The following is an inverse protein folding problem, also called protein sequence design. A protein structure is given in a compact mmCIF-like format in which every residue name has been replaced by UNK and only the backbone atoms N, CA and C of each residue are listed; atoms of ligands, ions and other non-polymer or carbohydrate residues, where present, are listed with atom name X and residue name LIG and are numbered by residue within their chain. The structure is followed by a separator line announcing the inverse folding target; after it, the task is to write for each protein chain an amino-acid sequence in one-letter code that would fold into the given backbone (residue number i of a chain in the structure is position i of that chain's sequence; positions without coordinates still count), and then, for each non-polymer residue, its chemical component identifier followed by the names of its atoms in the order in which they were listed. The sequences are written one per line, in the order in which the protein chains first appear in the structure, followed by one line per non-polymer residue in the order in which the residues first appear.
data_IF_899697008141
#
_entry.id   IF_899697008141
#
_cell.length_a   1.000
_cell.length_b   1.000
_cell.length_c   1.000
_cell.angle_alpha   90.00
_cell.angle_beta   90.00
_cell.angle_gamma   90.00
#
_symmetry.space_group_name_H-M   'P 1'
#
loop_
_entity.id
_entity.type
_entity.pdbx_description
1 polymer ?
#
# COMPACT_ATOMS: atom_id res chain seq x y z
N UNK A 1 8.48 55.40 16.76
CA UNK A 1 8.75 53.85 16.41
C UNK A 1 7.44 53.08 16.85
N UNK A 2 6.92 52.75 15.81
CA UNK A 2 5.30 52.31 16.49
C UNK A 2 5.57 50.71 16.37
N UNK A 3 4.79 50.80 17.27
CA UNK A 3 5.00 48.81 18.12
C UNK A 3 3.60 48.64 17.19
N UNK A 4 3.46 48.12 16.31
CA UNK A 4 2.40 46.99 15.68
C UNK A 4 2.00 45.88 16.57
N UNK A 5 0.59 46.57 17.33
CA UNK A 5 0.23 45.63 17.71
C UNK A 5 -0.69 44.44 16.92
N UNK A 6 -0.35 43.21 16.48
CA UNK A 6 -0.92 42.65 15.84
C UNK A 6 -2.18 42.20 16.99
N UNK A 7 -3.27 42.04 16.48
CA UNK A 7 -4.26 42.42 17.12
C UNK A 7 -4.51 41.10 17.36
N UNK A 8 -5.36 40.55 18.57
CA UNK A 8 -5.73 38.84 18.93
C UNK A 8 -6.61 39.09 17.59
N UNK A 9 -6.89 38.40 16.17
CA UNK A 9 -8.02 38.15 15.91
C UNK A 9 -8.46 36.89 17.02
N UNK A 10 -9.41 36.58 17.43
CA UNK A 10 -10.05 35.64 18.53
C UNK A 10 -9.92 34.05 17.02
N UNK A 11 -9.45 33.06 17.99
CA UNK A 11 -9.17 31.69 17.20
C UNK A 11 -10.74 31.32 16.34
N UNK A 12 -10.66 31.03 15.26
CA UNK A 12 -11.86 30.80 14.44
C UNK A 12 -12.77 29.65 14.54
N UNK A 13 -12.18 28.50 15.38
CA UNK A 13 -12.77 27.18 15.95
C UNK A 13 -12.61 27.40 18.03
N UNK A 14 -11.95 27.76 18.50
CA UNK A 14 -12.28 27.97 19.78
C UNK A 14 -13.68 28.29 20.59
N UNK A 15 -14.35 27.38 20.49
CA UNK A 15 -15.31 27.56 21.78
C UNK A 15 -16.85 27.23 21.01
N UNK A 16 -16.71 27.33 19.68
CA UNK A 16 -18.17 26.52 18.58
C UNK A 16 -18.20 25.38 18.74
N UNK A 17 -19.61 25.43 18.31
CA UNK A 17 -20.26 24.33 18.37
C UNK A 17 -19.53 23.31 17.60
N UNK A 18 -19.29 22.14 17.39
CA UNK A 18 -19.28 20.78 16.03
C UNK A 18 -20.32 21.02 15.14
N UNK A 19 -21.08 21.62 14.86
CA UNK A 19 -22.43 22.02 14.29
C UNK A 19 -22.06 23.21 13.43
N UNK A 20 -21.81 24.03 14.16
CA UNK A 20 -21.07 25.30 13.15
C UNK A 20 -19.56 25.13 12.92
N UNK A 21 -18.93 24.35 12.88
CA UNK A 21 -17.48 23.85 12.53
C UNK A 21 -17.62 23.01 11.49
N UNK A 22 -19.15 22.27 11.16
CA UNK A 22 -18.82 21.54 10.53
C UNK A 22 -19.82 22.19 8.97
N UNK A 23 -20.68 22.84 9.21
CA UNK A 23 -20.88 23.99 8.63
C UNK A 23 -19.66 24.92 7.68
N UNK A 24 -19.32 25.19 8.56
CA UNK A 24 -18.16 26.08 7.84
C UNK A 24 -17.15 25.27 7.49
N UNK A 25 -16.84 24.27 7.38
CA UNK A 25 -15.99 22.95 6.82
C UNK A 25 -16.57 22.72 5.30
N UNK A 26 -17.80 22.29 5.54
CA UNK A 26 -18.72 22.43 4.29
C UNK A 26 -18.21 23.76 3.21
N UNK A 27 -18.62 24.95 4.20
CA UNK A 27 -18.47 26.06 3.00
C UNK A 27 -17.00 26.05 2.55
N UNK A 28 -16.21 25.76 3.31
CA UNK A 28 -14.60 26.12 2.95
C UNK A 28 -13.91 24.72 2.01
N UNK A 29 -14.33 23.61 2.06
CA UNK A 29 -13.86 22.47 1.38
C UNK A 29 -13.71 22.72 -0.67
N UNK A 30 -15.23 22.98 -0.68
CA UNK A 30 -15.66 23.33 -2.48
C UNK A 30 -14.51 24.99 -2.91
N UNK A 31 -14.78 25.63 -1.75
CA UNK A 31 -13.60 26.95 -2.04
C UNK A 31 -12.48 26.95 -2.25
N UNK A 32 -11.66 25.91 -1.00
CA UNK A 32 -10.00 25.51 -1.36
C UNK A 32 -9.86 24.25 -1.92
N UNK A 33 -10.67 23.35 -2.50
CA UNK A 33 -10.25 22.37 -2.94
C UNK A 33 -10.85 22.03 -4.44
N UNK A 34 -12.24 22.46 -4.65
CA UNK A 34 -13.43 21.90 -5.53
C UNK A 34 -13.39 22.77 -6.18
N UNK A 35 -14.65 22.78 -7.59
CA UNK A 35 -14.91 23.80 -8.62
C UNK A 35 -14.90 25.26 -8.15
N UNK A 36 -15.45 25.51 -6.98
CA UNK A 36 -15.47 26.58 -6.71
C UNK A 36 -14.97 27.05 -6.17
N UNK A 37 -13.43 26.74 -6.44
CA UNK A 37 -11.98 27.50 -6.23
C UNK A 37 -11.52 28.12 -7.27
N UNK A 38 -12.15 27.39 -8.48
CA UNK A 38 -11.59 28.29 -10.31
C UNK A 38 -12.36 29.82 -9.93
N UNK A 39 -13.73 29.81 -9.01
CA UNK A 39 -14.13 30.69 -9.67
C UNK A 39 -13.97 31.97 -7.97
N UNK A 40 -13.57 31.24 -6.63
CA UNK A 40 -13.35 32.17 -5.73
C UNK A 40 -12.39 33.58 -5.74
N UNK A 41 -12.66 34.43 -4.81
CA UNK A 41 -11.22 35.32 -5.41
C UNK A 41 -10.11 34.68 -4.99
N UNK A 42 -8.63 35.36 -5.09
CA UNK A 42 -7.58 34.35 -4.66
C UNK A 42 -7.53 34.80 -2.67
N UNK A 43 -8.56 36.03 -2.70
CA UNK A 43 -8.20 36.33 -0.60
C UNK A 43 -9.03 35.15 -0.13
N UNK A 44 -10.56 34.65 -0.80
CA UNK A 44 -11.49 33.65 -0.57
C UNK A 44 -10.64 32.23 -0.68
N UNK A 45 -10.49 31.84 -1.31
CA UNK A 45 -9.73 30.59 -1.41
C UNK A 45 -8.33 30.56 -0.09
N UNK A 46 -7.44 31.43 0.16
CA UNK A 46 -6.64 31.76 1.01
C UNK A 46 -7.06 31.85 2.43
N UNK A 47 -8.13 32.21 2.53
CA UNK A 47 -9.11 32.37 4.30
C UNK A 47 -9.49 30.69 4.63
N UNK A 48 -10.37 30.44 3.40
CA UNK A 48 -10.88 28.85 3.42
C UNK A 48 -9.06 27.82 4.17
N UNK A 49 -8.19 28.00 3.07
CA UNK A 49 -7.39 27.07 3.21
C UNK A 49 -6.47 27.38 4.60
N UNK A 50 -6.59 28.58 4.65
CA UNK A 50 -6.58 29.23 6.35
C UNK A 50 -6.85 28.47 7.67
N UNK A 51 -8.82 27.88 7.30
CA UNK A 51 -9.47 27.90 8.40
C UNK A 51 -9.49 26.28 7.94
N UNK A 52 -8.98 25.72 6.65
CA UNK A 52 -9.04 23.86 7.13
C UNK A 52 -7.45 23.64 7.83
N UNK A 53 -6.52 24.50 7.53
CA UNK A 53 -4.90 24.13 8.01
C UNK A 53 -5.02 24.67 9.57
N UNK A 54 -6.13 25.32 10.08
CA UNK A 54 -6.31 25.26 11.22
C UNK A 54 -6.98 24.34 11.93
N UNK A 55 -7.88 23.98 11.64
CA UNK A 55 -9.38 23.46 12.02
C UNK A 55 -8.83 21.98 12.09
N UNK A 56 -7.71 21.56 10.91
CA UNK A 56 -7.26 20.30 11.25
C UNK A 56 -6.37 19.93 12.21
N UNK A 57 -5.52 20.69 12.89
CA UNK A 57 -4.28 21.12 13.76
C UNK A 57 -5.34 21.47 15.32
N UNK A 58 -6.29 21.57 14.96
CA UNK A 58 -7.43 21.78 16.44
C UNK A 58 -7.87 20.28 17.20
N UNK A 59 -8.08 20.48 18.26
CA UNK A 59 -8.82 19.50 19.03
C UNK A 59 -10.09 19.14 18.56
N UNK A 60 -10.86 19.96 18.09
CA UNK A 60 -12.08 19.63 17.75
C UNK A 60 -12.69 19.10 15.98
N UNK A 61 -11.36 19.00 15.49
CA UNK A 61 -11.31 18.37 14.09
C UNK A 61 -11.96 16.54 14.63
N UNK A 62 -11.46 16.22 15.94
CA UNK A 62 -12.08 14.62 15.84
C UNK A 62 -13.61 14.58 15.36
N UNK A 63 -14.14 15.54 16.25
CA UNK A 63 -15.75 15.32 16.38
C UNK A 63 -16.11 15.75 15.09
N UNK A 64 -15.55 16.87 14.44
CA UNK A 64 -15.87 17.30 13.38
C UNK A 64 -16.19 16.42 12.29
N UNK A 65 -14.81 16.17 12.08
CA UNK A 65 -14.29 14.91 10.41
C UNK A 65 -15.43 13.76 11.02
N UNK A 66 -15.60 13.10 12.32
CA UNK A 66 -16.46 12.22 12.34
C UNK A 66 -17.64 12.24 12.01
N UNK A 67 -18.36 13.57 12.46
CA UNK A 67 -19.96 14.05 12.27
C UNK A 67 -20.06 13.73 10.90
N UNK A 68 -18.69 14.25 10.13
CA UNK A 68 -19.22 15.06 8.06
C UNK A 68 -19.41 12.95 7.81
N UNK A 69 -18.42 12.57 8.19
CA UNK A 69 -18.40 11.06 7.95
C UNK A 69 -20.22 10.18 8.25
N UNK A 70 -20.27 10.86 9.32
CA UNK A 70 -21.91 10.06 9.55
C UNK A 70 -23.08 10.71 8.74
N UNK A 71 -22.93 12.02 8.42
CA UNK A 71 -23.91 13.42 8.03
C UNK A 71 -23.79 13.48 7.01
N UNK A 72 -22.91 12.80 5.45
CA UNK A 72 -23.06 12.75 4.17
C UNK A 72 -22.96 12.10 3.44
N UNK A 73 -24.18 11.57 3.12
CA UNK A 73 -24.66 10.87 2.46
C UNK A 73 -23.24 10.35 0.90
N UNK A 74 -23.51 9.13 0.56
CA UNK A 74 -22.73 8.96 -0.16
C UNK A 74 -23.65 9.32 -1.60
N UNK A 75 -22.94 10.53 -2.93
CA UNK A 75 -24.16 10.80 -3.57
C UNK A 75 -23.05 11.45 -4.41
N UNK A 76 -23.10 10.83 -6.14
CA UNK A 76 -22.08 11.08 -6.95
C UNK A 76 -22.39 12.72 -7.85
N UNK A 77 -23.33 13.00 -7.18
CA UNK A 77 -23.40 14.62 -7.72
C UNK A 77 -23.40 15.37 -6.55
N UNK A 78 -23.03 16.81 -7.01
CA UNK A 78 -21.91 17.62 -5.71
C UNK A 78 -21.05 17.78 -4.89
N UNK A 79 -20.67 18.56 -4.35
CA UNK A 79 -19.67 18.30 -3.43
C UNK A 79 -19.48 17.47 -2.02
N UNK A 80 -20.63 16.61 -2.15
CA UNK A 80 -20.51 15.64 -0.53
C UNK A 80 -19.51 14.82 -0.80
N UNK A 81 -19.03 13.79 -1.84
CA UNK A 81 -17.87 13.41 -2.38
C UNK A 81 -16.63 13.97 -1.90
N UNK A 82 -16.66 14.97 -2.12
CA UNK A 82 -14.81 16.05 -1.83
C UNK A 82 -15.25 16.32 0.03
N UNK A 83 -16.50 16.31 0.34
CA UNK A 83 -16.47 16.78 1.51
C UNK A 83 -16.19 15.32 2.59
N UNK A 84 -16.55 13.73 2.16
CA UNK A 84 -16.41 12.97 2.56
C UNK A 84 -15.16 12.22 2.74
N UNK A 85 -14.17 13.03 1.08
CA UNK A 85 -13.10 12.47 1.18
C UNK A 85 -11.99 13.39 1.77
N UNK A 86 -12.41 14.99 1.99
CA UNK A 86 -11.93 15.88 2.82
C UNK A 86 -11.88 15.52 4.66
N UNK A 87 -12.80 14.85 4.92
CA UNK A 87 -12.86 14.55 6.13
C UNK A 87 -12.55 13.12 6.43
N UNK A 88 -12.05 12.41 5.67
CA UNK A 88 -11.42 11.15 5.87
C UNK A 88 -9.86 11.27 5.67
N UNK A 89 -9.45 12.27 5.21
CA UNK A 89 -7.89 12.45 4.76
C UNK A 89 -7.68 13.11 6.29
N UNK A 90 -8.35 14.44 6.42
CA UNK A 90 -8.14 14.92 7.90
C UNK A 90 -8.04 14.00 9.12
N UNK A 91 -9.19 12.91 8.91
CA UNK A 91 -8.58 11.49 10.37
C UNK A 91 -7.50 11.05 10.19
N UNK A 92 -6.93 10.58 8.56
CA UNK A 92 -5.70 9.57 8.19
C UNK A 92 -4.29 10.68 9.02
N UNK A 93 -4.66 11.79 9.01
CA UNK A 93 -3.92 12.83 9.14
C UNK A 93 -3.74 12.98 11.09
N UNK A 94 -4.87 13.11 11.57
CA UNK A 94 -5.16 13.48 13.05
C UNK A 94 -4.82 11.78 13.31
N UNK A 95 -4.65 10.51 13.13
CA UNK A 95 -4.29 9.37 13.80
C UNK A 95 -2.95 9.18 13.16
N UNK A 96 -2.29 9.98 12.38
CA UNK A 96 -0.57 9.82 12.23
C UNK A 96 -0.66 10.74 13.01
N UNK A 97 -0.80 11.70 13.57
CA UNK A 97 0.16 12.91 14.41
C UNK A 97 -0.18 13.16 15.58
N UNK A 98 -1.69 12.66 15.99
CA UNK A 98 -2.44 13.52 17.12
C UNK A 98 -2.89 12.69 17.88
N UNK A 99 -2.58 11.40 18.06
CA UNK A 99 -3.36 10.07 18.43
C UNK A 99 -2.97 10.32 20.19
N UNK A 100 -2.21 11.35 20.42
CA UNK A 100 -1.87 11.30 21.98
C UNK A 100 -2.42 12.47 22.25
N UNK A 101 -3.32 13.32 21.91
CA UNK A 101 -4.61 13.89 21.93
C UNK A 101 -5.70 13.59 22.19
N UNK A 102 -5.74 11.98 21.96
CA UNK A 102 -7.27 11.38 22.04
C UNK A 102 -6.82 10.38 23.23
N UNK A 103 -7.97 10.52 24.19
CA UNK A 103 -7.96 9.57 25.23
C UNK A 103 -7.63 7.78 24.68
N UNK A 104 -7.10 6.49 25.46
CA UNK A 104 -7.18 5.58 25.08
C UNK A 104 -8.77 4.76 24.85
N UNK A 105 -9.40 5.35 26.08
CA UNK A 105 -10.62 4.97 26.44
C UNK A 105 -11.36 4.65 24.84
N UNK A 106 -11.15 6.12 23.91
CA UNK A 106 -11.94 6.43 22.74
C UNK A 106 -11.38 5.39 21.38
N UNK A 107 -10.10 4.73 21.88
CA UNK A 107 -9.73 4.40 20.70
C UNK A 107 -10.47 2.89 20.23
N UNK A 108 -11.00 2.47 20.86
CA UNK A 108 -11.67 0.99 20.50
C UNK A 108 -13.03 1.76 19.55
N UNK A 109 -13.61 3.20 19.81
CA UNK A 109 -14.66 3.95 19.19
C UNK A 109 -14.24 4.22 17.93
N UNK A 110 -13.10 4.47 18.08
CA UNK A 110 -12.19 5.41 16.65
C UNK A 110 -12.05 4.21 15.66
N UNK A 111 -11.77 2.94 16.56
CA UNK A 111 -11.71 1.94 14.95
C UNK A 111 -12.73 1.55 14.77
N UNK A 112 -13.97 1.15 15.29
CA UNK A 112 -14.79 1.01 14.99
C UNK A 112 -15.81 1.86 14.00
N UNK A 113 -15.74 2.91 14.35
CA UNK A 113 -16.37 3.80 13.34
C UNK A 113 -15.08 4.10 12.16
N UNK A 114 -14.18 3.61 11.92
CA UNK A 114 -12.99 3.70 10.73
C UNK A 114 -13.54 2.50 10.11
N UNK A 115 -13.48 1.26 10.79
CA UNK A 115 -13.94 0.14 9.78
C UNK A 115 -15.39 0.32 9.53
N UNK A 116 -16.74 0.96 10.17
CA UNK A 116 -18.16 1.09 9.70
C UNK A 116 -17.87 1.58 8.29
N UNK A 117 -17.45 3.02 8.44
CA UNK A 117 -16.97 4.06 7.19
C UNK A 117 -16.53 3.59 6.03
N UNK A 118 -15.17 2.55 6.06
CA UNK A 118 -14.63 1.81 5.22
C UNK A 118 -15.54 1.13 4.44
N UNK A 119 -15.59 0.59 5.00
CA UNK A 119 -17.23 -0.86 4.46
C UNK A 119 -18.16 0.16 4.01
N UNK A 120 -19.01 1.07 4.54
CA UNK A 120 -19.99 1.71 4.26
C UNK A 120 -19.11 2.80 2.53
N UNK A 121 -17.94 2.74 2.81
CA UNK A 121 -17.73 3.24 1.09
C UNK A 121 -17.15 2.47 0.23
N UNK A 122 -16.64 1.04 0.55
CA UNK A 122 -16.66 -0.05 -0.46
C UNK A 122 -17.44 -0.40 -1.20
N UNK A 123 -16.59 -0.27 -2.76
CA UNK A 123 -17.54 -0.76 -3.74
C UNK A 123 -18.11 0.84 -4.46
N UNK A 124 -18.00 2.24 -3.57
CA UNK A 124 -18.65 2.88 -3.99
C UNK A 124 -17.91 4.20 -5.04
N UNK A 125 -18.09 4.25 -6.43
CA UNK A 125 -17.24 4.61 -7.19
C UNK A 125 -17.11 6.45 -6.88
N UNK A 126 -17.84 6.80 -6.00
CA UNK A 126 -18.61 8.54 -5.62
C UNK A 126 -17.20 8.62 -4.21
N UNK A 127 -17.23 7.59 -3.38
CA UNK A 127 -16.14 7.36 -2.50
C UNK A 127 -15.13 7.07 -2.59
N UNK A 128 -14.74 6.98 -3.55
CA UNK A 128 -13.35 6.14 -3.80
C UNK A 128 -12.29 6.71 -2.90
N UNK A 129 -11.92 8.33 -3.24
CA UNK A 129 -11.21 8.79 -2.59
C UNK A 129 -11.18 9.17 -1.12
N UNK A 130 -12.54 8.93 -0.44
CA UNK A 130 -12.87 8.74 1.01
C UNK A 130 -12.14 7.16 1.75
N UNK A 131 -13.29 6.33 0.93
CA UNK A 131 -12.43 5.30 0.93
C UNK A 131 -10.93 4.84 1.46
N UNK A 132 -9.88 5.33 0.30
CA UNK A 132 -8.46 5.42 0.60
C UNK A 132 -8.23 6.00 1.82
N UNK A 133 -8.84 7.04 2.07
CA UNK A 133 -8.25 7.90 3.42
C UNK A 133 -8.16 6.96 4.13
N UNK A 134 -9.97 6.57 4.34
CA UNK A 134 -10.00 5.58 5.77
C UNK A 134 -9.32 4.30 5.59
N UNK A 135 -8.67 3.46 4.63
CA UNK A 135 -7.90 2.47 5.11
C UNK A 135 -6.84 3.14 5.16
N UNK A 136 -5.58 4.30 4.45
CA UNK A 136 -4.69 5.09 5.45
C UNK A 136 -4.84 5.10 6.78
N UNK A 137 -5.97 5.42 7.74
CA UNK A 137 -6.42 5.85 9.02
C UNK A 137 -5.93 4.51 9.60
N UNK A 138 -6.58 3.46 9.11
CA UNK A 138 -6.89 2.30 9.20
C UNK A 138 -5.63 1.84 9.85
N UNK A 139 -4.50 1.91 8.76
CA UNK A 139 -3.36 1.00 9.04
C UNK A 139 -2.35 2.22 9.59
N UNK A 140 -2.47 3.73 9.61
CA UNK A 140 -2.12 4.67 10.98
C UNK A 140 -2.60 3.84 12.05
N UNK A 141 -3.83 3.75 12.37
CA UNK A 141 -4.61 3.30 13.76
C UNK A 141 -3.57 1.83 14.39
N UNK A 142 -3.40 1.14 13.38
CA UNK A 142 -2.64 -0.38 14.03
C UNK A 142 -1.20 0.30 14.41
N UNK A 143 -0.98 1.36 13.71
CA UNK A 143 1.12 1.70 14.18
C UNK A 143 0.50 2.17 15.41
N UNK A 144 -0.32 2.94 15.24
CA UNK A 144 0.25 4.01 16.75
C UNK A 144 -0.90 3.74 18.05
N UNK A 145 -1.92 2.73 17.69
CA UNK A 145 -2.51 2.08 19.29
C UNK A 145 -1.69 1.23 19.49
N UNK A 146 -1.11 1.30 20.83
CA UNK A 146 -0.19 -0.16 21.69
C UNK A 146 -1.63 -1.15 22.23
N UNK A 147 -2.45 -0.67 22.48
CA UNK A 147 -3.68 -1.57 22.84
C UNK A 147 -3.73 -1.99 21.58
N UNK A 148 -3.67 -2.20 20.35
CA UNK A 148 -4.20 -3.25 19.17
C UNK A 148 -2.97 -3.95 19.01
N UNK A 149 -3.01 -5.28 19.61
CA UNK A 149 -1.97 -6.22 19.46
C UNK A 149 -2.09 -7.76 18.46
N UNK A 150 -3.39 -7.62 18.03
CA UNK A 150 -3.91 -8.70 16.49
C UNK A 150 -4.47 -7.90 15.24
N UNK A 151 -3.72 -7.13 15.32
CA UNK A 151 -4.36 -6.19 13.72
C UNK A 151 -4.98 -6.99 12.85
N UNK A 152 -4.05 -8.01 12.03
CA UNK A 152 -4.39 -8.61 11.06
C UNK A 152 -5.69 -9.42 11.61
N UNK A 153 -5.65 -10.16 12.37
CA UNK A 153 -6.55 -11.48 12.33
C UNK A 153 -8.09 -10.30 12.78
N UNK A 154 -8.36 -9.16 13.65
CA UNK A 154 -8.91 -8.65 14.11
C UNK A 154 -9.69 -7.55 13.10
N UNK A 155 -8.99 -6.91 11.66
CA UNK A 155 -9.50 -6.94 10.44
C UNK A 155 -10.30 -7.62 9.98
N UNK A 156 -9.77 -8.88 9.00
CA UNK A 156 -10.42 -10.38 9.02
C UNK A 156 -11.80 -10.35 9.55
N UNK A 157 -11.66 -10.90 10.48
CA UNK A 157 -13.01 -10.54 11.37
C UNK A 157 -13.89 -9.65 11.18
N UNK A 158 -13.77 -8.33 11.41
CA UNK A 158 -13.94 -7.16 11.15
C UNK A 158 -14.92 -7.34 10.03
N UNK A 159 -14.40 -8.23 8.75
CA UNK A 159 -15.05 -8.15 7.27
C UNK A 159 -15.20 -9.42 6.82
N UNK A 160 -15.81 -9.52 8.11
CA UNK A 160 -16.79 -10.85 8.20
C UNK A 160 -15.94 -12.56 8.06
N UNK A 161 -14.57 -12.29 8.19
CA UNK A 161 -13.97 -13.42 8.03
C UNK A 161 -13.62 -14.28 6.93
N UNK A 162 -13.11 -15.09 6.56
CA UNK A 162 -12.29 -16.04 5.63
C UNK A 162 -13.37 -16.42 5.02
N UNK A 163 -14.59 -16.89 4.96
CA UNK A 163 -15.75 -17.73 4.76
C UNK A 163 -16.37 -16.51 3.87
N UNK A 164 -16.20 -15.28 4.35
CA UNK A 164 -16.99 -14.25 3.63
C UNK A 164 -16.21 -13.48 2.38
N UNK A 165 -14.79 -13.55 3.14
CA UNK A 165 -13.67 -12.73 2.01
C UNK A 165 -13.54 -14.10 1.00
N UNK A 166 -13.84 -15.03 0.67
CA UNK A 166 -13.76 -16.63 -0.08
C UNK A 166 -15.23 -16.71 -0.77
N UNK A 167 -16.21 -15.94 -0.79
CA UNK A 167 -17.09 -15.96 -1.51
C UNK A 167 -17.26 -14.56 -2.32
N UNK A 168 -17.74 -14.64 -3.58
CA UNK A 168 -18.61 -13.62 -4.27
C UNK A 168 -19.08 -12.37 -3.35
N UNK A 169 -19.94 -12.86 -2.96
CA UNK A 169 -21.03 -11.78 -2.06
C UNK A 169 -19.82 -10.68 -0.98
N UNK A 170 -18.88 -11.11 -0.67
CA UNK A 170 -17.90 -10.80 0.12
C UNK A 170 -17.04 -9.37 -0.73
N UNK A 171 -17.46 -9.17 -1.89
CA UNK A 171 -16.55 -8.32 -2.85
C UNK A 171 -16.20 -6.66 -1.98
N UNK A 172 -17.10 -6.36 -1.31
CA UNK A 172 -16.85 -4.95 -0.53
C UNK A 172 -16.00 -5.39 0.38
N UNK A 173 -16.25 -6.05 1.29
CA UNK A 173 -15.31 -7.04 2.84
C UNK A 173 -13.85 -6.91 1.68
N UNK A 174 -13.78 -7.86 0.97
CA UNK A 174 -12.68 -8.43 0.36
C UNK A 174 -11.98 -6.39 -0.15
N UNK A 175 -12.49 -6.05 -0.82
CA UNK A 175 -11.92 -4.57 -1.17
C UNK A 175 -11.46 -3.75 0.06
N UNK A 176 -12.25 -3.81 0.57
CA UNK A 176 -12.10 -3.28 2.05
C UNK A 176 -10.73 -3.43 3.04
N UNK A 177 -10.51 -4.34 3.24
CA UNK A 177 -9.70 -5.47 3.79
C UNK A 177 -8.15 -5.35 2.98
N UNK A 178 -8.17 -5.53 1.24
CA UNK A 178 -7.03 -5.20 0.56
C UNK A 178 -6.40 -3.93 0.72
N UNK A 179 -7.60 -2.99 0.85
CA UNK A 179 -7.05 -1.76 0.55
C UNK A 179 -6.40 -1.28 1.83
N UNK A 180 -6.55 -1.82 3.17
CA UNK A 180 -6.21 -1.91 4.53
C UNK A 180 -4.53 -2.02 4.62
N UNK A 181 -4.49 -3.67 3.78
CA UNK A 181 -3.42 -4.30 4.21
C UNK A 181 -2.71 -4.02 3.22
N UNK A 182 -2.99 -3.45 1.58
CA UNK A 182 -1.96 -2.47 0.91
C UNK A 182 -1.26 -1.44 1.81
N UNK A 183 -1.84 -0.19 2.24
CA UNK A 183 -1.19 0.71 3.17
C UNK A 183 -0.41 0.29 4.55
N UNK A 184 -0.67 -0.68 4.84
CA UNK A 184 -0.05 -1.18 6.21
C UNK A 184 1.36 -1.50 6.62
N UNK A 185 1.84 -2.06 5.09
CA UNK A 185 3.44 -2.51 5.28
C UNK A 185 4.22 -1.07 5.35
N UNK A 186 3.41 -0.11 4.46
CA UNK A 186 3.93 1.31 4.32
C UNK A 186 3.99 2.22 5.52
N UNK A 187 2.50 2.27 5.80
CA UNK A 187 2.55 2.88 7.23
C UNK A 187 2.96 2.51 8.66
N UNK A 188 3.51 1.30 8.77
CA UNK A 188 5.02 0.73 9.98
C UNK A 188 6.20 1.16 9.31
N UNK A 189 6.86 1.66 7.68
CA UNK A 189 8.37 1.86 8.12
C UNK A 189 8.29 3.54 7.75
N UNK A 190 6.70 3.93 7.31
CA UNK A 190 6.41 5.35 7.31
C UNK A 190 7.70 6.50 8.11
N UNK A 191 8.26 7.40 8.08
CA UNK A 191 8.62 8.31 9.06
C UNK A 191 7.77 9.70 9.71
N UNK A 192 7.24 10.02 9.13
CA UNK A 192 5.81 10.74 8.93
C UNK A 192 4.79 10.27 10.51
N UNK A 193 4.95 9.32 10.31
CA UNK A 193 3.97 8.68 11.40
C UNK A 193 4.86 8.90 13.21
N UNK A 194 4.16 9.51 13.35
CA UNK A 194 4.68 10.29 15.47
C UNK A 194 4.78 9.54 16.12
N UNK A 195 5.78 8.08 15.91
CA UNK A 195 5.93 6.99 16.87
C UNK A 195 7.42 6.80 17.53
N UNK A 196 7.95 6.52 18.28
CA UNK A 196 8.91 5.46 18.76
C UNK A 196 9.44 4.48 18.13
N UNK A 197 10.97 4.50 17.86
CA UNK A 197 11.62 3.48 16.99
C UNK A 197 11.18 2.44 17.68
N UNK A 198 11.10 2.47 19.01
CA UNK A 198 10.56 0.73 19.61
C UNK A 198 9.53 0.52 19.56
N UNK A 199 8.33 1.16 18.86
CA UNK A 199 6.97 0.94 18.84
C UNK A 199 6.94 0.18 17.47
N UNK A 200 8.01 1.14 16.79
CA UNK A 200 7.64 0.67 15.31
C UNK A 200 8.10 -0.73 15.16
N UNK A 201 9.46 -0.73 15.86
CA UNK A 201 10.09 -2.21 16.05
C UNK A 201 9.29 -3.26 16.53
N UNK A 202 8.22 -2.85 17.14
CA UNK A 202 7.15 -4.00 18.11
C UNK A 202 5.62 -3.93 17.13
N UNK A 203 5.65 -3.02 16.52
CA UNK A 203 4.38 -3.51 15.37
C UNK A 203 5.17 -3.77 14.04
N UNK A 204 6.21 -3.82 13.79
CA UNK A 204 6.57 -4.50 12.90
C UNK A 204 6.48 -6.16 12.73
N UNK A 205 7.34 -6.48 14.42
CA UNK A 205 7.05 -7.84 14.57
C UNK A 205 5.87 -8.61 14.76
N UNK A 206 5.01 -7.81 15.06
CA UNK A 206 3.61 -8.01 15.58
C UNK A 206 3.13 -8.59 14.09
N UNK A 207 3.49 -7.21 13.05
CA UNK A 207 2.25 -7.84 11.45
C UNK A 207 3.56 -8.73 10.77
N UNK A 208 4.70 -9.03 11.28
CA UNK A 208 5.43 -9.89 10.40
C UNK A 208 5.33 -11.10 10.59
N UNK A 209 4.81 -11.90 12.21
CA UNK A 209 4.08 -12.88 12.99
C UNK A 209 2.75 -12.88 11.70
N UNK A 210 1.99 -11.92 11.57
CA UNK A 210 0.68 -12.44 10.88
C UNK A 210 0.68 -12.38 9.46
N UNK A 211 2.00 -12.22 8.86
CA UNK A 211 2.09 -12.03 7.70
C UNK A 211 1.92 -13.55 6.89
N UNK A 212 2.15 -14.85 7.26
CA UNK A 212 1.67 -15.72 6.13
C UNK A 212 -0.17 -16.15 6.26
N UNK A 213 -0.70 -15.58 7.35
CA UNK A 213 -2.41 -15.48 7.64
C UNK A 213 -2.71 -14.40 6.31
N UNK A 214 -2.07 -13.36 6.05
CA UNK A 214 -2.06 -12.52 4.89
C UNK A 214 -1.93 -12.62 3.94
N UNK A 215 -1.00 -13.79 3.64
CA UNK A 215 -0.75 -14.61 2.26
C UNK A 215 -1.89 -15.23 2.05
N UNK A 216 -1.99 -15.90 3.03
CA UNK A 216 -3.24 -17.07 2.66
C UNK A 216 -4.36 -16.35 2.64
N UNK A 217 -4.78 -15.84 3.09
CA UNK A 217 -5.83 -14.39 2.86
C UNK A 217 -6.00 -14.05 1.58
N UNK A 218 -4.96 -13.32 1.01
CA UNK A 218 -4.43 -12.90 -0.09
C UNK A 218 -4.89 -14.00 -1.42
N UNK A 219 -4.53 -15.15 -1.08
CA UNK A 219 -4.69 -16.17 -1.81
C UNK A 219 -6.04 -16.67 -2.06
N UNK A 220 -6.73 -16.87 -1.40
CA UNK A 220 -8.39 -17.28 -0.67
C UNK A 220 -9.07 -15.68 -1.78
N UNK A 221 -8.85 -14.54 -1.39
CA UNK A 221 -9.64 -14.03 -2.07
C UNK A 221 -9.16 -13.78 -3.64
N UNK A 222 -8.01 -13.81 -4.09
CA UNK A 222 -7.56 -14.10 -5.43
C UNK A 222 -7.96 -15.06 -6.21
N UNK A 223 -8.18 -16.49 -5.34
CA UNK A 223 -9.19 -17.72 -5.73
C UNK A 223 -10.48 -17.50 -6.44
N UNK A 224 -11.18 -16.48 -5.03
CA UNK A 224 -12.90 -16.44 -4.97
C UNK A 224 -12.90 -15.62 -6.00
N UNK A 225 -11.98 -14.63 -5.89
CA UNK A 225 -12.94 -13.24 -7.34
C UNK A 225 -11.74 -13.20 -8.36
N UNK A 226 -11.28 -14.37 -8.92
CA UNK A 226 -10.66 -14.48 -9.67
C UNK A 226 -10.95 -13.62 -11.45
N UNK A 227 -12.01 -13.86 -11.52
CA UNK A 227 -12.63 -12.26 -12.49
C UNK A 227 -12.78 -11.40 -12.49
N UNK A 228 -12.66 -10.90 -11.24
CA UNK A 228 -13.02 -9.00 -11.07
C UNK A 228 -11.43 -8.39 -10.77
N UNK A 229 -11.68 -7.86 -11.98
CA UNK A 229 -10.27 -7.28 -11.98
C UNK A 229 -9.42 -6.20 -11.54
N UNK A 230 -10.38 -5.57 -10.64
CA UNK A 230 -10.13 -4.21 -9.23
C UNK A 230 -9.24 -5.31 -8.24
N UNK A 231 -10.11 -6.45 -7.80
CA UNK A 231 -9.39 -7.17 -6.95
C UNK A 231 -8.56 -7.81 -7.12
N UNK A 232 -8.45 -8.11 -8.14
CA UNK A 232 -7.31 -9.13 -8.50
C UNK A 232 -5.89 -7.86 -8.81
N UNK A 233 -5.91 -6.79 -9.07
CA UNK A 233 -5.44 -5.80 -9.10
C UNK A 233 -4.65 -5.20 -7.90
N UNK A 234 -5.55 -5.11 -6.63
CA UNK A 234 -5.44 -4.85 -5.47
C UNK A 234 -4.79 -5.86 -4.35
N UNK A 235 -4.70 -7.28 -4.74
CA UNK A 235 -4.51 -8.38 -4.58
C UNK A 235 -2.73 -8.22 -4.57
N UNK A 236 -2.62 -7.98 -5.73
CA UNK A 236 -1.43 -8.20 -6.55
C UNK A 236 -0.18 -6.73 -5.27
N UNK A 237 -1.16 -5.67 -5.55
CA UNK A 237 -0.60 -4.64 -5.54
C UNK A 237 -0.12 -4.96 -3.51
N UNK A 238 -1.16 -5.54 -2.69
CA UNK A 238 -1.12 -5.23 -1.61
C UNK A 238 0.30 -6.32 -0.98
N UNK A 239 -0.08 -7.76 -1.89
CA UNK A 239 1.51 -8.56 -1.98
C UNK A 239 2.41 -7.70 -2.06
N UNK A 240 2.90 -6.74 -3.07
CA UNK A 240 3.89 -6.18 -3.30
C UNK A 240 4.49 -5.01 -2.30
N UNK A 241 3.48 -4.33 -1.62
CA UNK A 241 3.72 -3.84 -0.44
C UNK A 241 4.33 -4.90 0.70
N UNK A 242 3.93 -5.94 0.53
CA UNK A 242 4.78 -6.57 1.67
C UNK A 242 5.67 -7.38 1.26
N UNK A 243 6.19 -7.55 0.28
CA UNK A 243 7.20 -8.24 -0.24
C UNK A 243 8.50 -6.88 0.26
N UNK A 244 8.32 -6.03 -0.91
CA UNK A 244 9.11 -4.83 -0.93
C UNK A 244 9.47 -4.23 0.38
N UNK A 245 8.73 -4.19 1.61
CA UNK A 245 8.72 -4.03 3.04
C UNK A 245 9.55 -5.03 3.94
N UNK A 246 9.49 -6.12 3.36
CA UNK A 246 10.26 -7.16 3.64
C UNK A 246 9.63 -8.01 5.10
N UNK A 247 8.65 -7.96 4.63
CA UNK A 247 7.54 -8.26 5.65
C UNK A 247 6.59 -9.47 5.49
N UNK A 248 6.71 -9.76 4.49
CA UNK A 248 6.28 -11.24 3.93
C UNK A 248 6.94 -12.24 3.87
N UNK A 249 6.85 -13.41 4.41
CA UNK A 249 8.05 -14.45 4.73
C UNK A 249 8.41 -15.22 3.84
N UNK A 250 9.68 -15.50 3.31
CA UNK A 250 10.11 -15.83 1.97
C UNK A 250 9.46 -17.59 1.86
N UNK A 251 9.29 -18.48 2.95
CA UNK A 251 9.10 -19.83 2.98
C UNK A 251 7.27 -19.92 2.20
N UNK A 252 6.35 -19.16 2.20
CA UNK A 252 5.02 -19.04 1.76
C UNK A 252 4.94 -18.13 0.02
N UNK A 253 6.10 -17.97 -0.54
CA UNK A 253 6.27 -17.47 -1.95
C UNK A 253 5.86 -19.10 -2.56
N UNK A 254 7.12 -19.88 -2.75
CA UNK A 254 6.56 -21.13 -3.51
C UNK A 254 5.37 -21.46 -4.07
N UNK A 255 5.02 -22.04 -4.87
CA UNK A 255 3.69 -22.71 -5.31
C UNK A 255 2.72 -21.64 -4.97
N UNK A 256 2.68 -19.98 -4.53
CA UNK A 256 1.38 -19.73 -4.41
C UNK A 256 0.53 -18.88 -6.15
N UNK A 257 -0.58 -18.54 -5.63
CA UNK A 257 -1.73 -18.07 -6.54
C UNK A 257 -0.81 -16.97 -7.06
N UNK A 258 -0.13 -15.85 -6.17
CA UNK A 258 -0.01 -14.30 -6.11
C UNK A 258 1.64 -14.69 -6.83
N UNK A 259 2.36 -15.32 -6.50
CA UNK A 259 3.87 -15.98 -7.55
C UNK A 259 3.36 -16.19 -9.21
N UNK A 260 2.15 -17.05 -8.50
CA UNK A 260 1.89 -17.45 -10.43
C UNK A 260 1.71 -16.25 -11.24
N UNK A 261 0.41 -15.44 -10.46
CA UNK A 261 0.50 -14.12 -11.34
C UNK A 261 0.96 -13.51 -11.36
N UNK A 262 2.39 -13.09 -10.83
CA UNK A 262 3.22 -12.35 -10.53
C UNK A 262 4.08 -12.65 -12.12
N UNK A 263 4.56 -14.03 -12.11
CA UNK A 263 5.22 -14.70 -13.44
C UNK A 263 4.39 -14.69 -14.26
N UNK A 264 3.24 -14.92 -14.44
CA UNK A 264 2.49 -14.44 -15.83
C UNK A 264 2.15 -13.15 -16.19
N UNK A 265 2.38 -12.33 -15.52
CA UNK A 265 2.46 -10.21 -15.36
C UNK A 265 3.57 -10.50 -16.43
N UNK A 266 4.41 -11.04 -16.33
CA UNK A 266 5.90 -10.82 -17.13
C UNK A 266 5.68 -11.11 -18.84
N UNK A 267 4.68 -11.83 -18.85
CA UNK A 267 4.57 -11.59 -20.60
C UNK A 267 3.20 -11.03 -21.27
N UNK A 268 3.15 -10.26 -20.14
CA UNK A 268 1.56 -9.68 -20.58
C UNK A 268 1.98 -8.09 -20.62
N UNK A 269 2.61 -7.24 -21.68
CA UNK A 269 2.94 -6.07 -22.35
C UNK A 269 2.51 -5.16 -20.88
N UNK A 270 1.56 -4.93 -20.87
CA UNK A 270 0.83 -3.95 -19.24
C UNK A 270 0.97 -4.35 -17.82
N UNK A 271 1.04 -5.38 -17.68
CA UNK A 271 1.53 -5.82 -16.83
C UNK A 271 3.26 -5.84 -16.11
N UNK A 272 4.03 -6.01 -17.19
CA UNK A 272 5.31 -6.36 -17.14
C UNK A 272 6.05 -5.16 -16.42
N UNK A 273 6.37 -4.41 -16.01
CA UNK A 273 6.75 -3.51 -15.57
C UNK A 273 6.80 -3.12 -14.12
N UNK A 274 5.42 -3.44 -13.55
CA UNK A 274 5.10 -4.35 -12.38
C UNK A 274 5.78 -5.20 -11.82
N UNK A 275 4.85 -5.93 -12.97
CA UNK A 275 5.61 -7.66 -12.54
C UNK A 275 7.50 -7.73 -12.67
N UNK A 276 7.96 -7.29 -13.32
CA UNK A 276 9.66 -7.35 -13.12
C UNK A 276 10.04 -6.52 -12.11
N UNK A 277 9.36 -5.41 -11.86
CA UNK A 277 10.02 -4.47 -10.22
C UNK A 277 9.80 -5.31 -9.08
N UNK A 278 8.32 -6.03 -9.11
CA UNK A 278 7.88 -6.52 -7.89
C UNK A 278 8.93 -8.01 -7.86
N UNK A 279 9.25 -8.63 -8.85
CA UNK A 279 10.19 -9.81 -9.13
C UNK A 279 11.24 -9.64 -8.49
N UNK A 280 11.71 -8.43 -9.00
CA UNK A 280 13.31 -7.90 -8.31
C UNK A 280 13.16 -7.91 -6.85
N UNK A 281 12.39 -6.94 -6.30
CA UNK A 281 12.32 -7.01 -4.82
C UNK A 281 11.46 -8.34 -4.06
N UNK A 282 11.00 -9.14 -4.66
CA UNK A 282 10.88 -10.81 -4.11
C UNK A 282 12.04 -11.27 -4.18
N UNK A 283 13.00 -11.12 -4.98
CA UNK A 283 13.85 -12.17 -5.05
C UNK A 283 15.36 -11.10 -4.13
N UNK A 284 15.70 -9.98 -3.95
CA UNK A 284 16.08 -9.04 -3.15
C UNK A 284 15.62 -9.96 -1.44
N UNK A 285 14.62 -9.66 -1.63
CA UNK A 285 13.63 -10.79 -0.06
C UNK A 285 14.21 -11.60 -0.04
N UNK A 286 14.50 -12.97 -0.93
CA UNK A 286 14.63 -13.77 -0.57
C UNK A 286 16.28 -14.30 -0.56
N UNK A 287 17.07 -13.46 -1.07
CA UNK A 287 18.86 -13.28 -1.33
C UNK A 287 18.88 -12.95 0.41
N UNK A 288 18.07 -12.03 0.95
CA UNK A 288 18.72 -11.46 2.23
C UNK A 288 18.23 -12.28 3.48
N UNK A 289 16.61 -12.39 3.24
CA UNK A 289 15.92 -12.79 4.58
C UNK A 289 15.71 -14.79 4.68
N UNK A 290 16.14 -15.48 3.17
CA UNK A 290 15.48 -16.52 2.95
C UNK A 290 16.93 -17.51 3.44
N UNK A 291 16.52 -18.99 3.55
CA UNK A 291 17.22 -19.86 4.21
C UNK A 291 17.70 -20.92 2.90
N UNK A 292 18.74 -21.38 3.02
CA UNK A 292 19.17 -21.82 1.87
C UNK A 292 18.13 -23.10 1.14
N UNK A 293 17.13 -23.64 1.74
CA UNK A 293 15.98 -23.84 1.00
C UNK A 293 14.72 -23.39 0.68
N UNK A 294 14.85 -22.05 1.67
CA UNK A 294 14.35 -21.10 0.68
C UNK A 294 14.37 -20.43 -0.78
N UNK A 295 15.57 -20.40 -0.82
CA UNK A 295 16.56 -19.57 -1.65
C UNK A 295 16.19 -20.88 -3.03
N UNK A 296 16.53 -22.59 -2.80
CA UNK A 296 16.34 -22.92 -3.35
C UNK A 296 14.55 -23.61 -4.15
N UNK A 297 13.44 -22.97 -2.84
CA UNK A 297 12.94 -23.65 -3.46
C UNK A 297 12.08 -22.55 -4.38
N UNK A 298 12.11 -21.11 -3.96
CA UNK A 298 11.97 -20.25 -5.12
C UNK A 298 12.77 -20.06 -6.16
N UNK A 299 14.05 -20.81 -6.33
CA UNK A 299 14.75 -20.09 -7.15
C UNK A 299 13.99 -21.32 -8.52
N UNK A 300 13.36 -22.81 -8.25
CA UNK A 300 12.79 -23.97 -8.34
C UNK A 300 11.46 -23.37 -9.32
N UNK A 301 10.86 -22.24 -8.26
CA UNK A 301 9.76 -21.78 -8.89
C UNK A 301 9.77 -20.91 -9.91
N UNK A 302 10.87 -19.67 -9.60
CA UNK A 302 10.82 -18.21 -10.69
C UNK A 302 11.69 -18.55 -11.75
N UNK A 303 12.92 -19.52 -11.92
CA UNK A 303 13.71 -19.59 -13.11
C UNK A 303 13.20 -20.16 -14.33
N UNK A 304 12.57 -21.05 -14.54
CA UNK A 304 11.62 -21.35 -15.59
C UNK A 304 10.92 -20.08 -16.00
N UNK A 305 10.21 -19.12 -15.42
CA UNK A 305 9.67 -17.91 -16.05
C UNK A 305 9.99 -17.05 -16.26
N UNK A 306 11.35 -17.03 -15.78
CA UNK A 306 12.60 -15.96 -16.19
C UNK A 306 13.36 -16.37 -17.40
N UNK A 307 13.63 -17.84 -17.67
CA UNK A 307 14.72 -18.52 -18.57
C UNK A 307 13.40 -18.12 -19.89
N UNK A 308 12.05 -18.36 -19.81
CA UNK A 308 10.96 -18.28 -20.96
C UNK A 308 10.95 -16.92 -21.38
N UNK A 309 11.29 -15.93 -20.97
CA UNK A 309 11.62 -14.37 -21.25
C UNK A 309 12.66 -14.48 -21.75
N UNK A 310 14.10 -14.94 -21.83
CA UNK A 310 15.11 -14.54 -22.84
C UNK A 310 14.91 -14.00 -24.24
N UNK A 311 13.83 -14.73 -24.69
CA UNK A 311 13.75 -13.75 -26.43
C UNK A 311 13.55 -12.09 -26.18
N UNK A 312 12.33 -11.98 -25.19
CA UNK A 312 11.84 -10.83 -24.56
C UNK A 312 13.29 -10.01 -24.39
N UNK A 313 14.19 -10.44 -23.12
CA UNK A 313 15.10 -9.44 -23.10
C UNK A 313 15.85 -9.45 -24.28
N UNK A 314 16.18 -10.30 -25.39
CA UNK A 314 16.96 -10.46 -26.58
C UNK A 314 16.39 -9.04 -27.56
N UNK A 315 15.03 -9.13 -27.73
CA UNK A 315 14.62 -8.27 -28.53
C UNK A 315 14.90 -6.68 -28.11
N UNK A 316 14.83 -6.61 -26.83
CA UNK A 316 15.02 -5.25 -25.98
C UNK A 316 16.05 -4.86 -25.92
N UNK A 317 17.23 -5.26 -25.94
CA UNK A 317 18.96 -4.84 -26.12
C UNK A 317 18.87 -4.02 -27.11
N UNK A 318 18.88 -4.43 -28.40
CA UNK A 318 18.74 -3.20 -29.39
C UNK A 318 18.29 -1.45 -28.83
N UNK A 319 17.24 -1.51 -28.41
CA UNK A 319 16.48 -0.48 -28.19
C UNK A 319 17.58 0.24 -27.33
N UNK A 320 17.97 -0.27 -26.25
CA UNK A 320 18.95 0.14 -24.95
C UNK A 320 19.97 1.35 -25.76
N UNK A 321 20.64 0.54 -26.65
CA UNK A 321 21.53 1.06 -27.48
C UNK A 321 21.50 2.56 -27.98
N UNK A 322 20.22 2.55 -28.23
CA UNK A 322 19.66 4.38 -29.16
C UNK A 322 19.64 5.18 -28.43
N UNK A 323 20.08 5.32 -26.91
CA UNK A 323 19.76 5.63 -26.03
C UNK A 323 18.21 6.64 -25.65
N UNK A 324 17.13 5.53 -26.11
CA UNK A 324 16.23 5.17 -25.18
C UNK A 324 16.31 4.04 -24.35
N UNK A 325 17.04 4.28 -23.19
CA UNK A 325 16.82 3.02 -22.41
C UNK A 325 15.30 2.52 -21.97
N UNK A 326 15.06 1.42 -22.45
CA UNK A 326 13.84 1.24 -21.83
C UNK A 326 14.11 0.28 -20.78
N UNK A 327 13.41 0.94 -19.76
CA UNK A 327 13.01 0.37 -18.33
C UNK A 327 12.46 -1.23 -18.47
N UNK A 328 12.40 -1.88 -19.13
CA UNK A 328 11.75 -3.17 -19.06
C UNK A 328 12.95 -4.02 -19.44
N UNK A 329 13.96 -3.64 -20.63
CA UNK A 329 15.27 -4.78 -20.28
C UNK A 329 15.90 -4.45 -19.02
N UNK A 330 16.17 -3.16 -18.34
CA UNK A 330 16.57 -3.09 -16.89
C UNK A 330 16.44 -3.65 -16.40
N UNK A 331 14.80 -3.82 -16.14
CA UNK A 331 14.03 -4.91 -14.80
C UNK A 331 14.36 -5.72 -14.83
N UNK A 332 14.06 -6.42 -16.61
CA UNK A 332 14.69 -8.33 -16.53
C UNK A 332 16.06 -8.59 -16.30
N UNK A 333 16.48 -8.00 -17.07
CA UNK A 333 18.23 -8.02 -16.91
C UNK A 333 18.84 -8.01 -15.12
N UNK A 334 17.95 -7.21 -14.21
CA UNK A 334 17.95 -7.06 -12.94
C UNK A 334 17.52 -8.60 -12.18
N UNK A 335 16.54 -8.96 -13.02
CA UNK A 335 15.91 -9.98 -12.07
C UNK A 335 16.15 -11.35 -12.33
N UNK A 336 16.91 -11.75 -13.99
CA UNK A 336 17.41 -12.36 -13.95
C UNK A 336 19.13 -12.66 -13.54
N UNK A 337 19.90 -11.49 -12.75
CA UNK A 337 20.46 -11.45 -12.22
C UNK A 337 20.35 -12.22 -10.80
N UNK A 338 19.86 -11.27 -10.11
CA UNK A 338 19.38 -11.77 -8.62
C UNK A 338 18.89 -13.26 -8.76
N UNK A 339 18.36 -13.96 -9.56
CA UNK A 339 17.79 -14.92 -9.59
C UNK A 339 18.93 -15.97 -9.75
N UNK A 340 19.65 -15.72 -10.56
CA UNK A 340 21.29 -16.47 -10.88
C UNK A 340 21.86 -16.26 -9.93
N UNK A 341 22.23 -14.78 -8.72
CA UNK A 341 22.97 -15.13 -7.65
C UNK A 341 22.07 -16.23 -6.28
N UNK A 342 21.07 -16.23 -6.37
CA UNK A 342 20.38 -17.35 -5.69
C UNK A 342 20.31 -18.72 -6.08
N UNK A 343 20.31 -19.23 -7.53
CA UNK A 343 20.39 -20.47 -7.67
C UNK A 343 22.26 -20.51 -7.89
N UNK A 344 23.00 -19.96 -8.02
CA UNK A 344 24.55 -20.11 -7.54
C UNK A 344 24.66 -20.45 -5.72
N UNK A 345 24.39 -19.32 -4.98
CA UNK A 345 24.31 -19.93 -3.73
C UNK A 345 23.53 -21.29 -3.48
N UNK A 346 22.54 -22.23 -4.17
CA UNK A 346 21.75 -23.37 -4.24
C UNK A 346 22.68 -24.56 -5.31
N UNK A 347 23.61 -23.83 -6.11
CA UNK A 347 24.05 -24.78 -6.50
C UNK A 347 25.55 -25.54 -6.20
N UNK A 348 26.00 -24.40 -5.71
CA UNK A 348 27.17 -25.24 -4.97
C UNK A 348 26.75 -26.26 -3.64
N UNK A 349 25.69 -26.16 -3.11
CA UNK A 349 25.23 -27.22 -1.78
C UNK A 349 24.74 -28.93 -2.60
N UNK A 350 25.31 -28.86 -3.37
CA UNK A 350 24.67 -30.04 -4.54
C UNK A 350 22.87 -30.41 -4.47
N UNK A 351 22.58 -29.31 -5.59
CA UNK A 351 20.89 -29.62 -5.64
C UNK A 351 20.82 -30.32 -7.10
N UNK A 352 20.51 -31.46 -7.17
CA UNK A 352 19.83 -32.09 -8.17
C UNK A 352 18.74 -31.59 -9.27
N UNK A 353 17.67 -31.06 -8.30
CA UNK A 353 16.44 -30.18 -8.99
C UNK A 353 16.93 -29.17 -10.04
N UNK A 354 17.89 -28.33 -9.59
CA UNK A 354 18.43 -27.04 -10.30
C UNK A 354 19.33 -27.29 -11.78
N UNK A 355 19.74 -28.09 -11.36
CA UNK A 355 20.76 -29.10 -12.69
C UNK A 355 20.19 -28.52 -14.04
N UNK A 356 18.94 -28.95 -14.34
CA UNK A 356 18.84 -28.92 -15.39
C UNK A 356 18.01 -27.80 -16.24
N UNK A 357 18.15 -26.58 -14.93
CA UNK A 357 17.68 -25.12 -15.63
C UNK A 357 19.59 -24.51 -16.06
N UNK A 358 20.03 -25.02 -15.39
CA UNK A 358 21.66 -24.43 -15.40
C UNK A 358 22.00 -24.36 -17.26
N UNK A 359 21.91 -24.45 -18.06
CA UNK A 359 21.86 -23.89 -19.53
C UNK A 359 21.14 -22.82 -19.94
N UNK A 360 19.97 -23.13 -19.40
CA UNK A 360 19.17 -21.83 -19.69
C UNK A 360 19.47 -20.59 -19.39
N UNK A 361 20.01 -20.38 -17.46
CA UNK A 361 20.12 -19.54 -16.81
C UNK A 361 21.54 -18.79 -17.53
N UNK A 362 22.56 -19.98 -17.37
CA UNK A 362 23.54 -19.21 -18.09
C UNK A 362 23.69 -18.09 -19.39
N UNK A 363 22.25 -18.86 -20.68
CA UNK A 363 22.36 -18.08 -21.93
C UNK A 363 21.73 -16.92 -21.00
N UNK A 364 20.61 -17.04 -20.30
CA UNK A 364 19.78 -15.43 -20.15
C UNK A 364 20.71 -14.30 -19.32
N UNK A 365 21.86 -14.89 -18.88
CA UNK A 365 22.65 -14.12 -17.59
C UNK A 365 23.52 -13.31 -18.89
N UNK A 366 24.36 -14.57 -19.98
CA UNK A 366 25.19 -13.76 -21.03
C UNK A 366 24.25 -13.03 -21.70
N UNK A 367 23.28 -13.05 -22.47
CA UNK A 367 21.93 -11.60 -22.62
C UNK A 367 21.76 -10.43 -21.63
N UNK A 368 21.64 -10.76 -20.34
CA UNK A 368 21.45 -9.84 -19.38
C UNK A 368 23.35 -8.72 -19.25
N UNK A 369 24.03 -9.48 -19.42
CA UNK A 369 25.57 -9.17 -19.34
C UNK A 369 26.00 -8.18 -20.75
N UNK A 370 25.13 -8.47 -21.72
CA UNK A 370 25.17 -7.58 -23.24
C UNK A 370 24.33 -6.53 -22.78
N UNK A 371 23.52 -6.21 -22.26
CA UNK A 371 22.20 -5.05 -22.41
C UNK A 371 23.12 -3.92 -21.58
N UNK A 372 24.64 -4.12 -21.42
CA UNK A 372 25.04 -3.19 -20.76
C UNK A 372 24.67 -3.02 -19.02
N UNK A 373 23.61 -3.85 -18.75
CA UNK A 373 23.16 -2.95 -17.26
C UNK A 373 23.43 -4.18 -16.43
N UNK A 374 24.76 -3.84 -15.38
CA UNK A 374 25.09 -4.38 -14.57
C UNK A 374 24.85 -4.64 -13.55
N UNK A 375 24.21 -5.98 -13.34
CA UNK A 375 23.89 -5.82 -11.66
C UNK A 375 24.80 -5.91 -10.70
N UNK A 376 24.44 -4.81 -9.41
CA UNK A 376 25.35 -4.22 -8.28
C UNK A 376 26.02 -5.42 -7.92
N UNK A 377 25.95 -6.41 -8.05
CA UNK A 377 26.99 -7.72 -7.28
C UNK A 377 27.32 -8.86 -8.47
N UNK A 378 28.00 -8.55 -9.47
CA UNK A 378 28.47 -9.28 -10.39
C UNK A 378 30.06 -9.71 -9.58
N UNK A 379 30.05 -8.50 -9.21
CA UNK A 379 32.02 -9.18 -8.57
C UNK A 379 32.60 -9.85 -7.89
N UNK A 380 30.90 -10.70 -7.55
CA UNK A 380 31.46 -11.76 -6.34
C UNK A 380 31.13 -13.25 -7.11
N UNK A 381 30.68 -13.62 -8.16
CA UNK A 381 31.07 -14.93 -8.70
C UNK A 381 32.00 -15.42 -9.54
#
# INVERSE_FOLDING_TARGET
MAAAAAGGAADPIAGKPVSELTSLFGQAVPVALGEARIRASTESAKAAETFLNRLQRSSEAWAVMTHVLEATAITEQGDASLYLAEAARVLASKVRHDMLGLAESSHASLRAMLLKHLLRTSGQAAARPAFRHLAVALAAAAVTMPSWTSVVPSLVAACGGPARLGSPEGTCEALALLTVLLELPTEVTRRETCISESRRSAVRTEITRGAEAVHSTLDAILASHSANVEIRSLCLKAFSAWVEERIMPVAVLPGSRLTSALLSGLKVEATFAHSSQLLVALLEHVDRDGTADDKTSVAGTVLPSIIDAEPLLRSLIPLCIDDETDDRAITLAAAAASAGCIAAHSLVGSTSALAPLRPGLARMMAVAAASGCRPVQMEAL
#
